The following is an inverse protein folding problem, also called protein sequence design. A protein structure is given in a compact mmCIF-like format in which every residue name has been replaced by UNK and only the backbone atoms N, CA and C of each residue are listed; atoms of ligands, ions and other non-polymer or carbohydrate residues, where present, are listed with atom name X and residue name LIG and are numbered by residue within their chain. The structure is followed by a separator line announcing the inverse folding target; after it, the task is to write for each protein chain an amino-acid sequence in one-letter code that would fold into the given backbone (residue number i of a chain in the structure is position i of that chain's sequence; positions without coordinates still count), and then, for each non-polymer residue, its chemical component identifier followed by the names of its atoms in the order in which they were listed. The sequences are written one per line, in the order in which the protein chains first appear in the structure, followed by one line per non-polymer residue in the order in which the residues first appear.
data_IF_550120788093
#
_entry.id   IF_550120788093
#
_cell.length_a   1.000
_cell.length_b   1.000
_cell.length_c   1.000
_cell.angle_alpha   90.00
_cell.angle_beta   90.00
_cell.angle_gamma   90.00
#
_symmetry.space_group_name_H-M   'P 1'
#
loop_
_entity.id
_entity.type
_entity.pdbx_description
1 polymer ?
#
# COMPACT_ATOMS: atom_id res chain seq x y z
N UNK A 1 -46.69 2.53 26.02
CA UNK A 1 -46.29 2.91 24.86
C UNK A 1 -44.73 3.56 25.39
N UNK A 2 -43.79 2.66 24.68
CA UNK A 2 -42.66 2.80 24.97
C UNK A 2 -41.88 2.62 23.80
N UNK A 3 -41.52 4.49 22.77
CA UNK A 3 -41.07 4.42 21.74
C UNK A 3 -39.36 3.97 21.74
N UNK A 4 -38.99 3.10 21.90
CA UNK A 4 -37.33 2.40 21.39
C UNK A 4 -37.03 3.34 20.71
N UNK A 5 -35.82 4.41 20.93
CA UNK A 5 -35.30 5.04 20.49
C UNK A 5 -34.48 4.52 19.17
N UNK A 6 -34.80 4.93 17.87
CA UNK A 6 -34.17 4.17 16.73
C UNK A 6 -32.66 4.99 16.60
N UNK A 7 -32.20 4.61 16.90
CA UNK A 7 -30.73 4.73 16.83
C UNK A 7 -30.42 4.56 15.33
N UNK A 8 -30.27 5.69 15.04
CA UNK A 8 -29.52 5.49 13.44
C UNK A 8 -28.25 4.72 13.10
N UNK A 9 -28.27 4.31 12.44
CA UNK A 9 -26.97 3.44 12.04
C UNK A 9 -25.59 4.46 12.03
N UNK A 10 -25.83 5.65 11.24
CA UNK A 10 -24.41 6.90 11.82
C UNK A 10 -24.13 7.03 13.54
N UNK A 11 -24.99 7.29 14.09
CA UNK A 11 -24.87 7.45 15.91
C UNK A 11 -24.37 5.74 15.96
N UNK A 12 -24.79 4.69 15.33
CA UNK A 12 -23.61 3.34 15.77
C UNK A 12 -22.86 3.54 15.50
N UNK A 13 -22.62 3.29 14.14
CA UNK A 13 -20.95 4.15 14.01
C UNK A 13 -19.98 5.32 14.91
N UNK A 14 -20.71 5.61 15.34
CA UNK A 14 -19.86 6.94 16.10
C UNK A 14 -19.62 6.43 17.74
N UNK A 15 -20.38 5.28 18.05
CA UNK A 15 -20.55 5.05 19.37
C UNK A 15 -19.10 3.84 19.55
N UNK A 16 -18.85 3.76 18.40
CA UNK A 16 -17.57 2.22 18.65
C UNK A 16 -16.57 3.06 18.22
N UNK A 17 -16.07 2.91 18.14
CA UNK A 17 -13.82 3.86 18.01
C UNK A 17 -14.27 3.88 16.17
N UNK A 18 -14.01 5.37 15.66
CA UNK A 18 -14.16 5.16 14.29
C UNK A 18 -13.20 4.36 13.11
N UNK A 19 -12.51 3.34 13.98
CA UNK A 19 -11.33 2.21 13.25
C UNK A 19 -12.15 0.59 13.20
N UNK A 20 -13.39 0.48 13.82
CA UNK A 20 -13.94 -0.82 13.51
C UNK A 20 -15.03 -0.93 12.53
N UNK A 21 -15.69 -0.04 12.28
CA UNK A 21 -17.36 0.31 11.91
C UNK A 21 -17.10 1.39 10.88
N UNK A 22 -17.74 1.23 9.59
CA UNK A 22 -17.89 2.26 8.53
C UNK A 22 -18.77 1.91 7.96
N UNK A 23 -20.08 3.35 7.66
CA UNK A 23 -21.54 3.32 6.75
C UNK A 23 -20.90 3.52 5.54
N UNK A 24 -21.38 2.08 4.88
CA UNK A 24 -21.56 1.79 3.33
C UNK A 24 -22.66 3.33 2.71
N UNK A 25 -22.65 3.58 1.13
CA UNK A 25 -23.13 4.59 0.59
C UNK A 25 -24.71 3.96 0.75
N UNK A 26 -24.97 2.89 0.78
CA UNK A 26 -26.09 2.21 1.56
C UNK A 26 -27.05 2.27 2.41
N UNK A 27 -26.70 3.20 3.41
CA UNK A 27 -26.65 2.92 4.95
C UNK A 27 -26.50 1.83 5.55
N UNK A 28 -25.59 1.02 5.18
CA UNK A 28 -25.14 -0.16 5.58
C UNK A 28 -24.11 -0.20 6.72
N UNK A 29 -24.17 -0.95 7.82
CA UNK A 29 -22.89 -0.64 8.56
C UNK A 29 -21.75 -1.87 8.19
N UNK A 30 -20.84 -1.77 7.98
CA UNK A 30 -19.93 -2.77 7.66
C UNK A 30 -18.21 -2.39 8.22
N UNK A 31 -17.82 -3.46 8.97
CA UNK A 31 -16.83 -3.86 9.39
C UNK A 31 -15.20 -3.22 8.50
N UNK A 32 -14.48 -2.60 8.95
CA UNK A 32 -13.74 -2.19 8.32
C UNK A 32 -12.42 -3.78 8.27
N UNK A 33 -12.78 -4.64 8.64
CA UNK A 33 -11.29 -5.51 8.78
C UNK A 33 -11.91 -6.76 8.09
N UNK A 34 -13.36 -6.74 8.76
CA UNK A 34 -14.16 -8.38 7.67
C UNK A 34 -14.73 -8.28 6.84
N UNK A 35 -15.25 -6.84 6.08
CA UNK A 35 -15.84 -6.30 5.06
C UNK A 35 -17.45 -6.50 4.85
N UNK A 36 -17.72 -7.45 5.81
CA UNK A 36 -19.25 -8.06 6.01
C UNK A 36 -20.47 -7.33 6.84
N UNK A 37 -21.72 -7.08 5.93
CA UNK A 37 -22.82 -6.75 6.67
C UNK A 37 -22.99 -6.68 8.07
N UNK A 38 -23.27 -6.04 8.67
CA UNK A 38 -23.41 -6.03 10.12
C UNK A 38 -25.10 -5.53 10.29
N UNK A 39 -26.11 -6.13 11.07
CA UNK A 39 -26.93 -5.60 11.29
C UNK A 39 -27.22 -4.67 12.34
N UNK A 40 -27.22 -3.41 12.34
CA UNK A 40 -27.79 -2.04 13.23
C UNK A 40 -28.56 -2.13 14.14
N UNK A 41 -29.66 -3.22 13.99
CA UNK A 41 -30.36 -3.43 15.26
C UNK A 41 -30.23 -3.57 16.60
N UNK A 42 -28.75 -4.22 16.59
CA UNK A 42 -28.56 -4.65 18.02
C UNK A 42 -27.06 -5.19 18.24
N UNK A 43 -27.23 -3.91 19.35
CA UNK A 43 -25.63 -3.57 19.52
C UNK A 43 -24.55 -4.83 19.97
N UNK A 44 -25.49 -5.91 20.66
CA UNK A 44 -25.05 -6.77 21.64
C UNK A 44 -24.67 -7.51 20.23
N UNK A 45 -24.59 -7.65 19.09
CA UNK A 45 -24.25 -8.27 17.87
C UNK A 45 -22.70 -7.80 17.11
N UNK A 46 -22.95 -6.43 17.45
CA UNK A 46 -21.69 -5.75 17.19
C UNK A 46 -20.77 -6.38 17.94
N UNK A 47 -20.73 -6.33 19.36
CA UNK A 47 -20.00 -6.25 20.49
C UNK A 47 -19.31 -7.88 20.25
N UNK A 48 -20.52 -8.87 20.14
CA UNK A 48 -19.90 -9.88 19.54
C UNK A 48 -18.89 -10.34 18.25
N UNK A 49 -19.42 -9.32 17.50
CA UNK A 49 -18.35 -9.06 16.17
C UNK A 49 -17.07 -9.07 16.47
N UNK A 50 -16.78 -8.16 17.53
CA UNK A 50 -15.70 -7.41 17.45
C UNK A 50 -14.34 -8.42 18.42
N UNK A 51 -15.06 -9.17 19.09
CA UNK A 51 -14.79 -10.18 20.15
C UNK A 51 -14.93 -11.40 19.64
N UNK A 52 -15.69 -11.84 18.46
CA UNK A 52 -15.47 -13.21 17.70
C UNK A 52 -13.70 -13.30 17.37
N UNK A 53 -13.60 -14.49 17.39
CA UNK A 53 -12.02 -14.78 17.14
C UNK A 53 -11.53 -15.22 15.81
N UNK A 54 -12.39 -15.01 14.52
CA UNK A 54 -12.52 -14.29 13.44
C UNK A 54 -12.13 -13.39 13.52
N UNK A 55 -12.65 -12.39 14.04
CA UNK A 55 -12.48 -11.14 13.73
C UNK A 55 -10.73 -10.80 14.22
N UNK A 56 -10.50 -10.96 15.41
CA UNK A 56 -9.46 -10.70 16.06
C UNK A 56 -8.04 -11.71 15.49
N UNK A 57 -8.20 -12.41 14.63
CA UNK A 57 -7.24 -13.48 13.52
C UNK A 57 -6.77 -12.19 12.61
N UNK A 58 -8.46 -12.55 12.14
CA UNK A 58 -7.89 -10.92 10.43
C UNK A 58 -7.90 -9.28 10.94
N UNK A 59 -7.64 -9.14 11.95
CA UNK A 59 -6.79 -7.89 12.86
C UNK A 59 -5.36 -7.85 12.93
N UNK A 60 -5.12 -9.57 13.30
CA UNK A 60 -3.85 -9.36 13.33
C UNK A 60 -3.10 -9.92 11.97
N UNK A 61 -3.80 -10.26 10.90
CA UNK A 61 -3.39 -10.73 10.09
C UNK A 61 -3.42 -9.34 9.09
N UNK A 62 -4.13 -8.62 9.02
CA UNK A 62 -4.34 -7.26 8.52
C UNK A 62 -2.87 -6.34 9.01
N UNK A 63 -2.67 -6.31 10.29
CA UNK A 63 -1.47 -5.78 10.78
C UNK A 63 0.09 -6.06 10.15
N UNK A 64 0.05 -7.65 10.17
CA UNK A 64 1.27 -8.44 9.83
C UNK A 64 1.10 -8.46 7.94
N UNK A 65 0.06 -8.56 7.30
CA UNK A 65 0.44 -8.29 5.80
C UNK A 65 0.57 -6.86 5.34
N UNK A 66 -0.22 -5.34 6.22
CA UNK A 66 0.32 -4.15 5.76
C UNK A 66 1.64 -3.80 5.76
N UNK A 67 2.30 -4.36 6.79
CA UNK A 67 3.89 -4.32 7.27
C UNK A 67 4.71 -4.76 5.91
N UNK A 68 4.12 -6.25 5.53
CA UNK A 68 5.07 -6.93 4.37
C UNK A 68 4.92 -6.44 3.63
N UNK A 69 3.37 -6.04 2.67
CA UNK A 69 3.49 -5.07 1.33
C UNK A 69 4.52 -3.49 1.12
N UNK A 70 4.28 -2.90 2.99
CA UNK A 70 5.11 -2.00 2.84
C UNK A 70 6.69 -2.30 2.74
N UNK A 71 6.92 -3.32 3.49
CA UNK A 71 8.77 -3.30 3.06
C UNK A 71 9.33 -3.90 1.93
N UNK A 72 7.65 -4.89 1.11
CA UNK A 72 7.98 -5.12 -0.25
C UNK A 72 8.06 -3.85 -1.04
N UNK A 73 7.55 -2.96 -1.31
CA UNK A 73 7.29 -1.93 -1.61
C UNK A 73 8.71 -0.78 -1.64
N UNK A 74 9.42 -0.49 -0.87
CA UNK A 74 10.59 0.49 -0.34
C UNK A 74 11.26 -0.59 -0.94
N UNK A 75 11.73 -2.06 -0.69
CA UNK A 75 12.71 -2.50 -1.33
C UNK A 75 12.78 -2.32 -3.07
N UNK A 76 11.48 -2.52 -3.20
CA UNK A 76 11.76 -2.58 -4.85
C UNK A 76 12.15 -0.62 -5.35
N UNK A 77 11.29 -0.02 -4.78
CA UNK A 77 12.01 1.50 -4.93
C UNK A 77 13.56 1.88 -4.90
N UNK A 78 14.12 1.33 -3.67
CA UNK A 78 15.56 1.18 -3.34
C UNK A 78 16.72 0.69 -4.35
N UNK A 79 15.94 -0.43 -4.66
CA UNK A 79 16.82 -1.02 -5.52
C UNK A 79 16.90 -0.80 -7.43
N UNK A 80 15.45 -0.05 -7.78
CA UNK A 80 15.31 1.00 -8.58
C UNK A 80 16.27 2.15 -8.41
N UNK A 81 16.54 2.98 -7.65
CA UNK A 81 16.71 4.28 -7.37
C UNK A 81 18.35 3.14 -7.61
N UNK A 82 19.05 2.79 -6.31
CA UNK A 82 19.94 1.92 -6.88
C UNK A 82 20.88 1.59 -8.25
N UNK A 83 19.68 1.19 -9.20
CA UNK A 83 20.46 0.82 -10.41
C UNK A 83 20.22 2.01 -11.12
N UNK A 84 19.35 3.27 -10.98
CA UNK A 84 19.11 4.45 -11.59
C UNK A 84 21.12 5.11 -11.64
N UNK A 85 20.99 5.12 -9.82
CA UNK A 85 22.25 5.39 -9.93
C UNK A 85 23.28 5.01 -10.01
N UNK A 86 23.42 3.68 -10.45
CA UNK A 86 24.68 3.30 -10.86
C UNK A 86 24.85 3.48 -12.62
N UNK A 87 23.82 3.48 -13.17
CA UNK A 87 23.75 3.77 -14.64
C UNK A 87 24.56 5.42 -14.71
N UNK A 88 24.27 5.99 -14.07
CA UNK A 88 24.52 7.81 -14.41
C UNK A 88 26.14 7.72 -13.75
N UNK A 89 26.58 7.07 -13.17
CA UNK A 89 27.80 6.73 -12.26
C UNK A 89 28.66 6.19 -13.68
N UNK A 90 28.03 5.24 -14.29
CA UNK A 90 28.84 4.63 -15.71
C UNK A 90 28.37 5.61 -16.45
N UNK A 91 27.76 6.36 -17.34
CA UNK A 91 27.80 7.25 -18.01
C UNK A 91 28.79 8.44 -17.95
N UNK A 92 28.72 9.07 -16.44
CA UNK A 92 29.68 9.88 -15.83
C UNK A 92 31.19 9.40 -16.30
N UNK A 93 31.70 8.35 -15.72
CA UNK A 93 33.12 7.39 -15.86
C UNK A 93 33.24 7.41 -17.54
N UNK A 94 32.40 6.87 -18.12
CA UNK A 94 32.34 6.57 -19.24
C UNK A 94 32.61 7.93 -20.51
N UNK A 95 32.20 9.22 -20.21
CA UNK A 95 32.16 10.32 -20.94
C UNK A 95 33.52 10.69 -20.32
N UNK A 96 33.99 10.55 -18.97
CA UNK A 96 34.94 10.97 -18.37
C UNK A 96 36.39 10.61 -18.75
N UNK A 97 36.39 9.07 -19.18
CA UNK A 97 37.29 8.38 -20.11
C UNK A 97 37.40 8.87 -20.89
N UNK A 98 36.53 9.46 -21.96
CA UNK A 98 36.47 9.60 -23.35
C UNK A 98 37.00 11.48 -23.36
N UNK A 99 37.20 11.98 -22.82
CA UNK A 99 37.38 12.97 -22.69
C UNK A 99 38.34 13.14 -22.18
N UNK A 100 39.47 12.70 -21.27
CA UNK A 100 40.61 12.06 -20.79
C UNK A 100 41.62 11.82 -22.18
N UNK A 101 40.65 10.65 -22.90
CA UNK A 101 41.99 9.96 -24.24
C UNK A 101 41.32 10.61 -25.25
N UNK A 102 40.60 11.79 -25.50
CA UNK A 102 40.54 12.93 -26.60
C UNK A 102 39.44 11.76 -27.69
N UNK A 103 38.85 10.80 -27.60
CA UNK A 103 38.27 10.21 -28.06
C UNK A 103 36.72 10.75 -28.51
N UNK A 104 36.14 11.52 -29.59
CA UNK A 104 34.99 12.19 -29.63
C UNK A 104 34.01 11.44 -29.71
N UNK A 105 33.27 12.20 -28.75
CA UNK A 105 31.75 11.20 -28.50
C UNK A 105 30.83 10.66 -29.57
N UNK A 106 31.06 11.53 -30.93
CA UNK A 106 30.95 11.04 -31.62
C UNK A 106 30.80 9.61 -32.40
N UNK A 107 32.07 9.44 -32.21
CA UNK A 107 32.33 8.27 -32.57
C UNK A 107 31.73 6.55 -31.51
N UNK A 108 31.18 7.21 -30.29
CA UNK A 108 30.83 5.99 -29.51
C UNK A 108 29.60 5.83 -29.84
N UNK A 109 28.45 7.05 -31.18
CA UNK A 109 27.15 6.84 -31.37
C UNK A 109 27.27 5.61 -32.59
N UNK A 110 28.50 4.67 -32.68
CA UNK A 110 28.23 3.34 -33.53
C UNK A 110 27.57 2.07 -33.20
N UNK A 111 26.60 1.96 -34.11
CA UNK A 111 25.90 0.94 -33.66
C UNK A 111 26.53 -0.40 -33.01
N UNK A 112 27.92 -1.09 -33.53
CA UNK A 112 28.77 -1.91 -33.02
C UNK A 112 29.20 -1.38 -31.52
N UNK A 113 29.28 -0.01 -30.78
CA UNK A 113 29.74 0.26 -29.57
C UNK A 113 27.92 0.45 -29.07
N UNK A 114 27.32 0.85 -29.20
CA UNK A 114 26.12 1.14 -28.61
C UNK A 114 25.28 -0.83 -28.27
N UNK A 115 25.65 -1.74 -29.32
CA UNK A 115 25.07 -2.64 -29.11
C UNK A 115 26.40 -3.48 -27.52
N UNK A 116 27.38 -3.26 -27.46
CA UNK A 116 28.20 -3.35 -26.57
C UNK A 116 27.88 -2.73 -25.42
N UNK A 117 27.70 -1.46 -25.05
CA UNK A 117 27.16 -0.72 -23.82
C UNK A 117 25.74 -1.00 -23.76
N UNK A 118 24.69 -2.08 -24.46
CA UNK A 118 23.02 -2.30 -24.05
C UNK A 118 23.24 -3.47 -23.23
N UNK A 119 24.92 -4.15 -23.30
CA UNK A 119 25.22 -5.98 -22.34
C UNK A 119 25.25 -4.98 -21.37
#
# INVERSE_FOLDING_TARGET
MGRGKTITVQQHAGQFKADQFYVSDSKILRCVICNIRLESDKKDSLNKHVVSAGHLQRKEEQKTQSLKRQLSITKVCDKQKKAKTKKLVFIHDTVKMCLKANIPINKLDHPAVREYLKK
#
